data_IF_597371150202
#
_entry.id   IF_597371150202
#
_cell.length_a   1.000
_cell.length_b   1.000
_cell.length_c   1.000
_cell.angle_alpha   90.00
_cell.angle_beta   90.00
_cell.angle_gamma   90.00
#
_symmetry.space_group_name_H-M   'P 1'
#
loop_
_entity.id
_entity.type
_entity.pdbx_description
1 polymer ?
#
# COMPACT_ATOMS: atom_id res chain seq x y z
N UNK A 1 5.26 -8.16 23.03
CA UNK A 1 5.56 -7.20 21.90
C UNK A 1 4.97 -6.36 22.05
N UNK A 2 5.69 -4.68 22.31
CA UNK A 2 5.44 -3.54 22.53
C UNK A 2 4.87 -2.83 21.04
N UNK A 3 4.12 -1.77 21.29
CA UNK A 3 3.60 -0.87 20.03
C UNK A 3 5.11 -0.63 18.96
N UNK A 4 5.42 0.10 19.86
CA UNK A 4 6.92 0.12 19.15
C UNK A 4 7.31 -0.87 17.98
N UNK A 5 7.53 -2.03 18.52
CA UNK A 5 7.79 -3.51 17.87
C UNK A 5 7.29 -3.87 17.02
N UNK A 6 5.71 -3.65 17.42
CA UNK A 6 4.66 -3.79 16.04
C UNK A 6 4.75 -3.24 15.09
N UNK A 7 4.63 -1.94 15.13
CA UNK A 7 5.13 -1.20 14.00
C UNK A 7 6.28 -1.35 12.97
N UNK A 8 7.56 -1.74 13.92
CA UNK A 8 8.64 -1.69 12.88
C UNK A 8 8.29 -3.12 12.28
N UNK A 9 7.56 -4.06 12.73
CA UNK A 9 7.44 -5.64 11.97
C UNK A 9 6.35 -4.95 10.67
N UNK A 10 5.38 -4.10 11.13
CA UNK A 10 4.57 -3.58 10.03
C UNK A 10 5.55 -2.95 9.03
N UNK A 11 6.26 -2.04 9.43
CA UNK A 11 6.88 -1.07 8.49
C UNK A 11 7.52 -2.33 7.49
N UNK A 12 8.14 -3.44 8.21
CA UNK A 12 9.01 -4.10 7.25
C UNK A 12 8.09 -5.47 6.39
N UNK A 13 7.35 -5.36 6.99
CA UNK A 13 5.59 -6.25 5.87
C UNK A 13 5.51 -5.35 4.44
N UNK A 14 5.91 -4.49 5.26
CA UNK A 14 5.43 -3.13 4.07
C UNK A 14 6.41 -3.04 3.15
N UNK A 15 7.75 -3.01 3.10
CA UNK A 15 8.71 -2.90 2.14
C UNK A 15 8.60 -4.35 1.52
N UNK A 16 8.17 -5.67 1.82
CA UNK A 16 7.74 -6.61 1.19
C UNK A 16 6.91 -6.57 0.75
N UNK A 17 5.78 -6.07 0.88
CA UNK A 17 4.30 -5.89 -0.05
C UNK A 17 4.29 -4.84 -0.61
N UNK A 18 4.98 -3.97 -0.92
CA UNK A 18 4.94 -2.98 -1.71
C UNK A 18 6.14 -3.39 -3.17
N UNK A 19 6.83 -3.96 -2.66
CA UNK A 19 7.82 -4.12 -3.58
C UNK A 19 7.43 -5.29 -4.63
N UNK A 20 6.03 -6.79 -3.84
CA UNK A 20 5.84 -7.13 -4.79
C UNK A 20 4.83 -7.21 -5.10
N UNK A 21 3.90 -5.91 -5.24
CA UNK A 21 3.35 -5.46 -5.46
C UNK A 21 3.22 -4.61 -6.51
N UNK A 22 4.32 -3.59 -6.58
CA UNK A 22 4.60 -2.72 -7.55
C UNK A 22 5.26 -4.14 -8.87
N UNK A 23 6.60 -4.06 -8.77
CA UNK A 23 6.51 -5.82 -9.27
C UNK A 23 5.94 -5.89 -10.11
N UNK A 24 4.75 -6.63 -9.36
CA UNK A 24 4.03 -7.54 -9.83
C UNK A 24 2.85 -6.91 -10.79
N UNK A 25 2.64 -5.62 -11.19
CA UNK A 25 1.79 -4.67 -11.10
C UNK A 25 2.96 -3.97 -12.80
N UNK A 26 3.98 -4.59 -12.53
CA UNK A 26 4.87 -4.02 -13.58
C UNK A 26 5.10 -5.53 -15.03
N UNK A 27 5.30 -6.44 -13.84
CA UNK A 27 5.67 -7.88 -15.22
C UNK A 27 4.25 -8.58 -15.05
N UNK A 28 3.28 -8.70 -14.51
CA UNK A 28 2.04 -9.38 -14.59
C UNK A 28 0.61 -8.70 -14.05
N UNK A 29 0.58 -7.16 -15.11
CA UNK A 29 -0.89 -6.50 -14.47
C UNK A 29 -2.19 -6.89 -14.56
N UNK A 30 -2.22 -7.71 -15.55
CA UNK A 30 -3.08 -8.41 -15.47
C UNK A 30 -3.89 -9.69 -14.80
N UNK A 31 -3.00 -10.30 -14.20
CA UNK A 31 -3.09 -11.67 -13.27
C UNK A 31 -3.07 -10.42 -11.90
N UNK A 32 -2.52 -9.12 -11.56
CA UNK A 32 -2.39 -8.75 -10.34
C UNK A 32 -3.75 -7.76 -10.02
N UNK A 33 -4.35 -7.59 -11.23
CA UNK A 33 -5.75 -6.78 -11.27
C UNK A 33 -7.05 -7.63 -10.87
N UNK A 34 -6.69 -9.21 -11.60
CA UNK A 34 -7.47 -10.16 -11.30
C UNK A 34 -7.69 -10.60 -9.86
N UNK A 35 -6.88 -10.81 -9.22
CA UNK A 35 -6.08 -11.07 -7.47
C UNK A 35 -7.24 -9.86 -6.81
N UNK A 36 -6.99 -8.74 -6.92
CA UNK A 36 -7.46 -7.57 -6.67
C UNK A 36 -9.04 -7.02 -7.10
N UNK A 37 -9.68 -7.73 -7.75
CA UNK A 37 -11.23 -8.49 -7.68
C UNK A 37 -11.38 -7.92 -9.20
N UNK A 38 -10.01 -7.25 -10.23
CA UNK A 38 -11.07 -6.44 -11.59
C UNK A 38 -10.95 -8.06 -12.57
N UNK A 39 -12.04 -8.96 -12.83
CA UNK A 39 -11.73 -10.22 -12.94
C UNK A 39 -11.36 -10.35 -14.86
N UNK A 40 -11.92 -8.99 -15.42
CA UNK A 40 -11.42 -8.48 -16.81
C UNK A 40 -10.99 -6.85 -16.67
N UNK A 41 -9.95 -7.30 -16.77
CA UNK A 41 -9.07 -6.08 -16.71
C UNK A 41 -8.95 -5.46 -18.34
N UNK A 42 -9.38 -4.68 -18.37
CA UNK A 42 -9.35 -4.15 -20.18
C UNK A 42 -8.13 -3.89 -20.21
N UNK A 43 -7.80 -3.53 -21.75
CA UNK A 43 -6.40 -3.11 -22.03
C UNK A 43 -5.61 -1.99 -21.05
N UNK A 44 -6.10 -0.99 -21.13
CA UNK A 44 -6.15 0.52 -20.67
C UNK A 44 -5.69 0.23 -19.41
N UNK A 45 -6.88 -0.41 -18.29
CA UNK A 45 -6.61 -0.97 -17.32
C UNK A 45 -5.43 -1.19 -17.12
N UNK A 46 -4.90 -2.24 -17.79
CA UNK A 46 -3.67 -2.95 -17.74
C UNK A 46 -1.89 -2.20 -18.01
N UNK A 47 -2.13 -1.25 -19.03
CA UNK A 47 -1.34 -0.24 -19.32
C UNK A 47 -1.48 1.04 -17.92
N UNK A 48 -2.02 1.44 -17.60
CA UNK A 48 -2.36 2.26 -16.45
C UNK A 48 -1.57 1.27 -14.98
N UNK A 49 -2.29 0.48 -14.58
CA UNK A 49 -1.81 0.07 -13.75
C UNK A 49 -0.37 -0.65 -13.87
N UNK A 50 0.41 -1.24 -15.04
CA UNK A 50 1.72 -0.83 -14.95
C UNK A 50 2.38 -0.19 -14.92
N UNK A 51 1.96 1.24 -15.25
CA UNK A 51 2.24 2.69 -14.84
C UNK A 51 2.49 3.03 -13.52
N UNK A 52 1.53 2.46 -12.41
CA UNK A 52 1.39 2.55 -11.21
C UNK A 52 2.64 1.97 -10.60
N UNK A 53 2.88 0.84 -10.88
CA UNK A 53 3.70 -0.15 -10.50
C UNK A 53 5.37 0.92 -9.83
N UNK A 54 5.91 1.43 -10.76
CA UNK A 54 6.83 2.43 -9.89
C UNK A 54 6.54 3.13 -8.62
N UNK A 55 5.14 3.35 -8.08
CA UNK A 55 4.88 4.43 -7.05
C UNK A 55 4.95 3.29 -6.10
N UNK A 56 4.47 1.90 -6.15
CA UNK A 56 4.58 0.79 -4.93
C UNK A 56 6.20 0.84 -4.66
N UNK A 57 6.90 0.78 -5.92
CA UNK A 57 8.19 0.39 -5.35
C UNK A 57 9.22 2.02 -4.67
N UNK A 58 8.57 2.96 -4.95
CA UNK A 58 8.90 3.90 -4.37
C UNK A 58 8.87 4.33 -3.09
N UNK A 59 7.29 3.45 -2.40
CA UNK A 59 6.84 3.27 -1.33
C UNK A 59 7.68 2.06 -0.83
N UNK A 60 8.10 0.97 -1.03
CA UNK A 60 9.03 -0.21 -0.45
C UNK A 60 10.45 0.84 -0.16
N UNK A 61 11.07 1.32 -0.80
CA UNK A 61 12.17 2.49 -0.91
C UNK A 61 12.02 2.97 0.22
N UNK A 62 10.87 4.19 0.18
CA UNK A 62 10.41 4.61 1.69
C UNK A 62 10.52 4.13 2.80
N UNK A 63 9.77 2.87 3.01
CA UNK A 63 9.75 1.78 4.37
C UNK A 63 11.15 1.86 4.91
N UNK A 64 11.85 0.80 3.20
CA UNK A 64 13.18 0.31 3.89
C UNK A 64 14.48 1.38 4.43
N UNK A 65 14.12 2.45 4.19
CA UNK A 65 14.94 3.72 4.45
C UNK A 65 14.51 4.08 5.80
N UNK A 66 12.97 4.21 6.34
CA UNK A 66 12.86 4.44 7.32
C UNK A 66 13.09 2.95 8.28
N UNK A 67 13.25 1.65 7.97
CA UNK A 67 13.54 0.92 8.82
C UNK A 67 15.25 0.75 9.26
N UNK A 68 15.64 1.57 8.17
CA UNK A 68 17.54 1.49 8.54
C UNK A 68 17.70 2.77 9.21
N UNK A 69 17.69 3.81 8.89
CA UNK A 69 17.76 5.04 9.67
C UNK A 69 16.59 5.43 10.97
N UNK A 70 15.46 5.44 10.97
CA UNK A 70 14.57 5.10 11.80
C UNK A 70 14.97 6.56 12.53
N UNK A 71 14.68 7.35 11.84
CA UNK A 71 14.61 9.58 12.66
C UNK A 71 12.82 9.57 12.55
N UNK A 72 12.72 10.12 13.45
CA UNK A 72 11.79 11.12 13.44
C UNK A 72 11.25 11.67 12.50
N UNK A 73 11.74 11.81 11.48
CA UNK A 73 11.47 12.76 9.99
C UNK A 73 10.82 11.32 9.07
N UNK A 74 11.57 10.36 9.40
CA UNK A 74 11.45 8.97 8.04
C UNK A 74 9.80 8.60 8.64
N UNK A 75 9.62 8.62 10.32
CA UNK A 75 8.53 8.11 10.60
C UNK A 75 7.39 8.52 9.97
N UNK A 76 7.61 10.34 10.44
CA UNK A 76 6.53 11.28 9.85
C UNK A 76 6.00 11.15 8.43
N UNK A 77 7.25 10.76 7.43
CA UNK A 77 7.30 10.70 5.84
C UNK A 77 6.42 9.15 5.83
N UNK A 78 6.92 7.86 6.30
CA UNK A 78 5.66 7.03 6.04
C UNK A 78 4.07 7.43 6.76
N UNK A 79 3.95 8.04 7.92
CA UNK A 79 2.42 8.68 8.25
C UNK A 79 2.05 9.10 7.23
N UNK A 80 2.56 10.13 6.17
CA UNK A 80 2.40 10.80 5.36
C UNK A 80 1.73 9.56 4.05
N UNK A 81 2.54 9.35 3.15
CA UNK A 81 2.72 8.02 2.43
C UNK A 81 1.46 6.86 2.83
N UNK A 82 1.31 6.71 4.07
CA UNK A 82 0.10 5.86 4.16
C UNK A 82 -1.01 6.50 4.44
N UNK A 83 -0.98 8.24 4.37
CA UNK A 83 -2.50 8.75 5.01
C UNK A 83 -2.60 8.89 3.37
N UNK A 84 -1.67 8.66 2.05
CA UNK A 84 -1.96 8.56 0.95
C UNK A 84 -2.91 7.65 0.33
N UNK A 85 -2.57 6.16 0.94
CA UNK A 85 -3.39 5.05 0.54
C UNK A 85 -4.72 5.16 1.10
N UNK A 86 -5.03 5.54 2.05
CA UNK A 86 -6.33 5.68 2.85
C UNK A 86 -7.18 6.16 1.29
N UNK A 87 -7.42 7.51 1.20
CA UNK A 87 -8.17 7.85 -0.17
C UNK A 87 -7.99 6.81 -1.10
N UNK A 88 -6.50 6.24 -1.83
CA UNK A 88 -6.78 5.79 -2.86
C UNK A 88 -7.49 4.26 -2.18
N UNK A 89 -7.37 3.66 -1.50
CA UNK A 89 -8.25 2.54 -1.11
C UNK A 89 -9.63 2.70 -1.34
N UNK A 90 -10.30 4.01 -0.70
CA UNK A 90 -11.49 4.21 -1.01
C UNK A 90 -12.22 4.81 -2.38
N UNK A 91 -10.87 5.00 -3.19
CA UNK A 91 -11.41 5.59 -4.69
C UNK A 91 -11.35 3.79 -5.51
N UNK A 92 -10.47 2.97 -5.02
CA UNK A 92 -10.35 1.62 -5.93
C UNK A 92 -11.97 0.88 -4.97
N UNK A 93 -12.04 0.85 -4.19
CA UNK A 93 -13.60 0.36 -3.27
C UNK A 93 -14.78 0.90 -4.48
N UNK A 94 -15.07 1.67 -4.54
CA UNK A 94 -15.78 2.41 -5.06
C UNK A 94 -16.02 2.57 -6.65
N UNK A 95 -14.85 1.86 -7.58
CA UNK A 95 -15.02 1.10 -8.82
C UNK A 95 -15.77 -0.06 -8.85
N UNK A 96 -16.90 0.35 -10.10
CA UNK A 96 -17.62 -0.31 -10.92
C UNK A 96 -16.80 -1.80 -11.34
N UNK A 97 -14.95 -1.23 -11.71
CA UNK A 97 -14.70 -2.45 -12.28
C UNK A 97 -14.01 -3.53 -11.05
N UNK A 98 -13.91 -3.33 -9.80
CA UNK A 98 -13.63 -4.27 -8.79
C UNK A 98 -14.73 -4.93 -8.73
N UNK A 99 -15.24 -5.88 -9.41
CA UNK A 99 -16.61 -6.60 -9.24
C UNK A 99 -16.13 -7.85 -8.57
N UNK A 100 -15.20 -8.57 -8.52
CA UNK A 100 -15.30 -10.07 -7.58
C UNK A 100 -16.00 -9.71 -6.08
N UNK A 101 -16.40 -10.97 -6.01
CA UNK A 101 -17.00 -10.64 -4.27
C UNK A 101 -15.60 -10.54 -3.55
N UNK A 102 -16.48 -9.56 -2.41
CA UNK A 102 -15.06 -9.32 -1.14
C UNK A 102 -14.31 -8.51 -1.61
N UNK A 103 -14.14 -8.28 -2.69
CA UNK A 103 -12.54 -7.62 -3.13
C UNK A 103 -12.61 -5.92 -2.88
N UNK A 104 -13.88 -5.47 -3.03
CA UNK A 104 -14.33 -4.03 -2.14
C UNK A 104 -14.07 -4.14 -1.01
N UNK A 105 -14.83 -4.69 -0.38
CA UNK A 105 -14.42 -5.29 1.36
C UNK A 105 -12.94 -5.00 1.55
N UNK A 106 -12.36 -5.81 1.12
CA UNK A 106 -10.91 -6.41 0.67
C UNK A 106 -9.92 -4.82 0.77
N UNK A 107 -10.28 -4.26 -0.11
CA UNK A 107 -10.02 -2.61 -0.19
C UNK A 107 -10.30 -1.62 0.68
N UNK A 108 -11.71 -1.69 1.59
CA UNK A 108 -12.17 -0.79 2.58
C UNK A 108 -11.17 -1.32 4.07
N UNK A 109 -11.13 -2.45 3.64
CA UNK A 109 -9.77 -3.13 5.04
C UNK A 109 -8.58 -2.40 5.14
N UNK A 110 -7.86 -2.25 3.95
CA UNK A 110 -6.87 -1.77 3.27
C UNK A 110 -6.72 -0.28 3.82
N UNK A 111 -7.60 0.33 3.39
CA UNK A 111 -7.99 1.90 3.72
C UNK A 111 -7.69 1.72 5.40
N UNK A 112 -8.49 1.15 6.30
CA UNK A 112 -8.77 0.78 7.51
C UNK A 112 -7.42 0.70 8.13
N UNK A 113 -6.63 -0.36 7.33
CA UNK A 113 -4.90 -0.65 7.70
C UNK A 113 -4.11 0.66 7.31
N UNK A 114 -4.42 1.33 6.35
CA UNK A 114 -3.92 2.81 6.11
C UNK A 114 -3.75 3.29 7.42
N UNK A 115 -5.14 3.84 7.77
CA UNK A 115 -5.50 5.15 9.05
C UNK A 115 -4.49 4.24 9.89
N UNK A 116 -4.58 3.40 10.46
CA UNK A 116 -3.56 2.75 11.87
C UNK A 116 -2.69 2.85 11.71
N UNK A 117 -1.94 2.77 10.28
CA UNK A 117 -0.29 3.01 10.08
C UNK A 117 0.05 4.33 9.86
N UNK A 118 -1.10 4.81 9.54
CA UNK A 118 -1.03 6.32 9.03
C UNK A 118 -0.33 7.29 10.62
N UNK A 119 -1.70 6.75 11.65
CA UNK A 119 -1.71 6.85 13.21
C UNK A 119 -0.37 6.30 13.75
N UNK A 120 -0.19 5.27 13.62
CA UNK A 120 0.96 4.31 14.11
C UNK A 120 2.30 5.28 14.31
N UNK A 121 2.97 5.33 12.61
CA UNK A 121 4.36 5.86 11.89
C UNK A 121 4.11 7.69 12.52
N UNK A 122 2.70 8.08 12.46
CA UNK A 122 2.78 9.48 13.44
C UNK A 122 3.42 9.63 14.80
N UNK A 123 2.65 8.46 15.65
CA UNK A 123 3.36 8.08 16.89
C UNK A 123 4.69 8.02 16.87
N UNK A 124 5.17 7.06 15.97
CA UNK A 124 6.50 6.61 16.34
C UNK A 124 7.51 7.69 16.35
N UNK A 125 7.25 9.02 15.18
CA UNK A 125 7.53 10.16 14.87
C UNK A 125 7.84 11.24 15.60
N UNK A 126 7.35 10.87 16.95
CA UNK A 126 7.38 11.60 18.42
C UNK A 126 8.13 11.70 19.13
N UNK A 127 8.51 10.35 19.26
CA UNK A 127 9.44 9.48 20.21
C UNK A 127 10.87 9.18 20.28
#
# INVERSE_FOLDING_TARGET
MTLEEALRLTNRNMIVFDLLLGSAAIAAPAATLKVLGHEEPSPDAKHLFRRCGPIWLTFAAAHLVADRRGSAADWQSLAWLRGTEIATDALWSASPAVSRPGAKLGLQLAGVANVAMAAGFAWMSRR
#
